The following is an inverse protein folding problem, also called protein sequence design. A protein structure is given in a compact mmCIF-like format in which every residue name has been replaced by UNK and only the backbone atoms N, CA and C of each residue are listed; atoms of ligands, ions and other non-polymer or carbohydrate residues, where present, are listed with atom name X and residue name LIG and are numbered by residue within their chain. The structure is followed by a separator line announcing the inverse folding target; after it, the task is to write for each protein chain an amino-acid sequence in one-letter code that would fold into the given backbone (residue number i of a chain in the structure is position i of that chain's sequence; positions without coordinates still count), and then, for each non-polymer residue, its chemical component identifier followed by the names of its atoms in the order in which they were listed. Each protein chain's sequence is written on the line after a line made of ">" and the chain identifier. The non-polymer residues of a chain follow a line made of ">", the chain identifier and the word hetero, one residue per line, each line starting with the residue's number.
data_IF_728581803757
#
_entry.id   IF_728581803757
#
_cell.length_a   1.000
_cell.length_b   1.000
_cell.length_c   1.000
_cell.angle_alpha   90.00
_cell.angle_beta   90.00
_cell.angle_gamma   90.00
#
_symmetry.space_group_name_H-M   'P 1'
#
loop_
_entity.id
_entity.type
_entity.pdbx_description
1 polymer ?
#
# COMPACT_ATOMS: atom_id res chain seq x y z
N UNK A 1 20.13 -11.56 -3.99
CA UNK A 1 20.59 -11.40 -4.95
C UNK A 1 20.06 -10.60 -6.32
N UNK A 2 20.38 -9.68 -6.81
CA UNK A 2 19.89 -9.14 -7.62
C UNK A 2 20.34 -10.06 -8.84
N UNK A 3 19.31 -10.16 -10.28
CA UNK A 3 19.93 -10.66 -11.26
C UNK A 3 21.10 -9.49 -12.25
N UNK A 4 22.40 -9.97 -12.33
CA UNK A 4 23.47 -9.19 -12.83
C UNK A 4 22.53 -8.59 -14.40
N UNK A 5 21.37 -9.09 -15.16
CA UNK A 5 20.54 -8.71 -16.02
C UNK A 5 19.50 -7.15 -16.23
N UNK A 6 19.74 -6.98 -14.85
CA UNK A 6 18.82 -6.08 -14.90
C UNK A 6 19.36 -4.76 -13.89
N UNK A 7 19.08 -3.44 -14.51
CA UNK A 7 19.56 -2.37 -13.83
C UNK A 7 18.27 -2.09 -13.03
N UNK A 8 18.68 -1.56 -11.83
CA UNK A 8 17.29 -1.08 -10.83
C UNK A 8 17.90 0.47 -10.17
N UNK A 9 16.85 1.39 -10.51
CA UNK A 9 16.81 2.51 -9.92
C UNK A 9 15.81 2.98 -9.06
N UNK A 10 16.44 3.15 -7.54
CA UNK A 10 15.51 3.23 -6.70
C UNK A 10 15.46 4.64 -6.72
N UNK A 11 14.26 4.88 -6.62
CA UNK A 11 13.59 6.39 -6.94
C UNK A 11 12.13 6.67 -5.65
N UNK A 12 12.51 8.29 -4.27
CA UNK A 12 11.71 8.50 -3.86
C UNK A 12 10.06 8.33 -4.42
N UNK A 13 9.41 7.67 -3.64
CA UNK A 13 7.91 7.43 -3.77
C UNK A 13 7.01 8.59 -3.27
N UNK A 14 7.59 9.39 -2.61
CA UNK A 14 6.70 10.97 -1.65
C UNK A 14 6.64 11.59 -3.29
N UNK A 15 6.86 11.15 -4.16
CA UNK A 15 6.55 12.02 -5.91
C UNK A 15 5.16 12.44 -5.51
N UNK A 16 4.09 12.53 -4.72
CA UNK A 16 2.91 13.02 -4.76
C UNK A 16 3.13 14.90 -5.20
N UNK A 17 3.77 15.65 -4.97
CA UNK A 17 3.78 16.78 -5.28
C UNK A 17 4.23 17.26 -6.50
N UNK A 18 5.72 16.36 -7.05
CA UNK A 18 6.45 16.25 -8.25
C UNK A 18 6.61 15.06 -8.36
N UNK A 19 6.98 15.36 -9.91
CA UNK A 19 7.51 13.70 -10.66
C UNK A 19 9.03 13.93 -11.20
N UNK A 20 9.47 14.77 -10.81
CA UNK A 20 11.05 15.13 -11.39
C UNK A 20 11.82 13.85 -10.71
N UNK A 21 12.06 13.24 -9.54
CA UNK A 21 12.39 12.39 -9.44
C UNK A 21 12.42 10.99 -10.35
N UNK A 22 11.12 10.54 -10.45
CA UNK A 22 10.97 9.54 -11.60
C UNK A 22 11.11 9.95 -12.86
N UNK A 23 10.70 11.19 -13.27
CA UNK A 23 10.98 11.50 -14.54
C UNK A 23 12.96 11.02 -14.85
N UNK A 24 13.61 11.67 -13.46
CA UNK A 24 14.99 11.54 -14.07
C UNK A 24 15.52 10.15 -14.23
N UNK A 25 14.70 9.22 -12.73
CA UNK A 25 15.01 7.89 -13.19
C UNK A 25 14.72 7.09 -14.67
N UNK A 26 13.58 7.58 -15.02
CA UNK A 26 13.22 6.84 -16.20
C UNK A 26 13.58 7.16 -16.70
N UNK A 27 14.93 8.80 -17.43
CA UNK A 27 15.10 9.42 -18.81
C UNK A 27 16.71 8.50 -18.48
N UNK A 28 16.96 8.51 -17.45
CA UNK A 28 18.75 7.56 -17.08
C UNK A 28 18.41 6.05 -17.90
N UNK A 29 17.52 5.22 -17.49
CA UNK A 29 17.18 3.77 -17.91
C UNK A 29 17.22 4.02 -19.31
N UNK A 30 16.13 5.12 -20.36
CA UNK A 30 16.06 5.22 -21.50
C UNK A 30 17.70 5.45 -21.93
N UNK A 31 18.01 6.40 -21.28
CA UNK A 31 19.34 7.11 -21.58
C UNK A 31 20.40 5.58 -22.25
N UNK A 32 20.65 4.94 -21.41
CA UNK A 32 21.35 3.52 -21.41
C UNK A 32 20.89 2.82 -22.21
N UNK A 33 19.58 2.90 -22.86
CA UNK A 33 18.83 1.79 -24.23
C UNK A 33 18.13 0.91 -23.92
N UNK A 34 17.27 0.64 -22.85
CA UNK A 34 16.85 -0.03 -21.74
C UNK A 34 15.74 0.22 -22.89
N UNK A 35 14.52 -1.50 -23.04
CA UNK A 35 13.94 -1.09 -24.00
C UNK A 35 12.69 -1.45 -23.40
N UNK A 36 12.79 -1.63 -22.08
CA UNK A 36 11.31 -2.04 -21.21
C UNK A 36 11.70 -2.12 -19.75
N UNK A 37 10.59 -1.01 -19.30
CA UNK A 37 11.08 -0.04 -17.98
C UNK A 37 10.19 -1.41 -17.00
N UNK A 38 10.14 -1.78 -15.84
CA UNK A 38 9.23 -2.36 -14.94
C UNK A 38 9.27 -1.35 -13.68
N UNK A 39 7.82 -0.97 -13.44
CA UNK A 39 7.66 0.13 -12.27
C UNK A 39 7.57 -0.63 -10.98
N UNK A 40 7.90 -0.60 -10.29
CA UNK A 40 7.78 -1.76 -8.83
C UNK A 40 7.08 -0.82 -7.50
N UNK A 41 5.81 -0.43 -7.38
CA UNK A 41 5.71 0.29 -6.12
C UNK A 41 6.00 -0.53 -4.88
N UNK A 42 6.52 -0.32 -4.20
CA UNK A 42 6.49 -0.32 -2.51
C UNK A 42 5.81 -0.11 -1.62
N UNK A 43 4.63 -0.71 -2.23
CA UNK A 43 3.35 -0.10 -1.03
C UNK A 43 2.53 -1.31 -1.10
N UNK A 44 1.48 -1.37 -0.06
CA UNK A 44 0.96 -2.59 0.56
C UNK A 44 -0.34 -2.71 -0.30
N UNK A 45 -1.00 -1.50 -0.71
CA UNK A 45 -2.25 -1.70 -1.45
C UNK A 45 -2.18 -0.90 -2.69
N UNK A 46 -3.06 -0.95 -3.78
CA UNK A 46 -3.25 -0.47 -4.66
C UNK A 46 -3.89 0.91 -4.58
N UNK A 47 -5.04 0.99 -4.08
CA UNK A 47 -6.01 2.03 -3.21
C UNK A 47 -5.47 3.79 -2.31
N UNK A 48 -4.21 3.31 -1.95
CA UNK A 48 -3.44 3.99 -1.62
C UNK A 48 -3.14 5.02 -2.64
N UNK A 49 -3.10 6.83 -2.03
CA UNK A 49 -2.91 8.02 -2.40
C UNK A 49 -1.94 8.16 -3.08
N UNK A 50 -0.72 7.86 -2.67
CA UNK A 50 0.89 7.84 -3.37
C UNK A 50 0.79 6.95 -4.89
N UNK A 51 0.41 5.15 -4.72
CA UNK A 51 0.38 4.69 -5.44
C UNK A 51 -0.90 5.07 -6.61
N UNK A 52 -1.68 5.28 -6.29
CA UNK A 52 -2.91 6.21 -7.31
C UNK A 52 -1.96 7.01 -8.24
N UNK A 53 -1.69 8.28 -7.21
CA UNK A 53 -0.90 9.22 -8.30
C UNK A 53 0.08 8.60 -9.34
N UNK A 54 1.43 7.50 -8.66
CA UNK A 54 2.31 7.37 -9.58
C UNK A 54 1.71 6.20 -10.75
N UNK A 55 0.66 5.83 -10.37
CA UNK A 55 -0.58 5.64 -11.88
C UNK A 55 -1.27 6.76 -12.92
N UNK A 56 -0.92 7.66 -12.51
CA UNK A 56 -1.28 9.13 -12.81
C UNK A 56 0.26 9.43 -13.55
N UNK A 57 1.05 8.82 -12.91
CA UNK A 57 2.79 9.86 -13.35
C UNK A 57 2.80 8.39 -14.47
N UNK A 58 2.32 8.13 -14.55
CA UNK A 58 2.83 6.60 -15.77
C UNK A 58 1.94 6.53 -16.44
N UNK A 59 0.71 7.45 -16.49
CA UNK A 59 -0.74 7.57 -17.60
C UNK A 59 -1.23 6.38 -17.40
N UNK A 60 -1.66 5.67 -16.69
CA UNK A 60 -2.03 4.51 -16.27
C UNK A 60 -3.63 4.98 -15.84
N UNK A 61 -3.52 6.12 -15.12
CA UNK A 61 -4.63 6.40 -14.67
C UNK A 61 -5.17 7.87 -15.07
N UNK A 62 -6.35 8.36 -15.85
CA UNK A 62 -6.46 9.82 -16.36
C UNK A 62 -7.07 10.55 -15.67
N UNK A 63 -8.17 10.44 -14.65
CA UNK A 63 -8.57 11.26 -13.94
C UNK A 63 -8.53 11.07 -12.72
N UNK A 64 -7.16 10.81 -12.27
CA UNK A 64 -7.02 10.76 -10.43
C UNK A 64 -5.62 11.63 -10.62
N UNK A 65 -5.45 12.89 -10.32
CA UNK A 65 -4.29 13.40 -9.99
C UNK A 65 -4.58 13.73 -8.20
N UNK A 66 -3.66 13.94 -7.38
CA UNK A 66 -3.56 14.14 -6.49
C UNK A 66 -2.74 15.56 -6.00
N UNK A 67 -2.36 16.00 -6.94
CA UNK A 67 -1.11 17.17 -7.30
C UNK A 67 -1.10 17.03 -8.79
N UNK A 68 -0.66 17.99 -10.14
CA UNK A 68 -0.80 18.46 -11.04
C UNK A 68 0.74 18.26 -11.35
N UNK A 69 1.14 17.31 -11.85
CA UNK A 69 2.45 16.85 -12.31
C UNK A 69 2.53 16.77 -14.05
N UNK A 70 3.89 16.20 -14.10
CA UNK A 70 4.13 15.85 -15.31
C UNK A 70 3.73 14.60 -15.77
N UNK A 71 3.17 14.29 -16.50
CA UNK A 71 3.03 13.01 -16.92
C UNK A 71 3.99 11.80 -17.88
N UNK A 72 4.18 11.06 -17.41
CA UNK A 72 5.05 9.84 -18.83
C UNK A 72 4.20 9.00 -19.39
N UNK A 73 4.02 9.42 -20.56
CA UNK A 73 3.74 8.27 -21.67
C UNK A 73 4.51 7.43 -22.41
N UNK A 74 4.91 6.25 -22.15
CA UNK A 74 5.28 5.44 -22.95
C UNK A 74 4.82 3.60 -23.09
N UNK A 75 4.86 3.22 -24.27
CA UNK A 75 4.46 1.61 -24.67
C UNK A 75 5.44 1.11 -23.76
N UNK A 76 6.66 1.29 -23.29
CA UNK A 76 7.87 0.71 -22.94
C UNK A 76 7.65 0.23 -21.43
N UNK A 77 6.74 1.24 -20.47
CA UNK A 77 6.40 0.59 -19.19
C UNK A 77 5.11 -0.80 -19.20
N UNK A 78 6.13 -1.17 -18.05
CA UNK A 78 5.19 -2.15 -17.31
C UNK A 78 4.99 -2.06 -15.87
N UNK A 79 3.63 -1.97 -15.59
CA UNK A 79 3.29 -1.52 -14.09
C UNK A 79 2.96 -2.72 -13.38
N UNK A 80 4.21 -3.09 -12.36
CA UNK A 80 3.74 -4.08 -11.53
C UNK A 80 2.87 -3.94 -10.49
N UNK A 81 1.45 -4.54 -9.89
CA UNK A 81 0.57 -3.99 -8.75
C UNK A 81 1.13 -3.97 -7.44
N UNK A 82 1.30 -3.08 -6.55
CA UNK A 82 1.35 -3.97 -5.17
C UNK A 82 0.93 -4.93 -4.51
N UNK A 83 2.07 -4.97 -3.69
CA UNK A 83 1.71 -6.62 -3.10
C UNK A 83 0.16 -7.10 -2.56
N UNK A 84 -0.20 -6.03 -2.04
CA UNK A 84 -1.92 -6.54 -1.68
C UNK A 84 -1.96 -7.69 -0.32
N UNK A 85 -2.98 -8.48 -0.83
CA UNK A 85 -3.08 -9.61 0.08
C UNK A 85 -2.36 -10.83 -0.45
N UNK A 86 -1.54 -10.97 -0.86
CA UNK A 86 -1.11 -11.66 -1.77
C UNK A 86 -0.45 -12.65 -0.49
N UNK A 87 -0.25 -14.33 -0.50
CA UNK A 87 0.12 -15.25 0.08
C UNK A 87 1.44 -14.77 0.83
N UNK A 88 2.69 -14.43 0.75
CA UNK A 88 3.60 -13.93 0.91
C UNK A 88 3.36 -12.88 1.70
N UNK A 89 2.50 -11.64 1.68
CA UNK A 89 2.14 -10.53 2.24
C UNK A 89 0.96 -11.12 3.89
N UNK A 90 0.61 -12.02 3.63
CA UNK A 90 -0.36 -12.54 4.93
C UNK A 90 0.38 -13.51 5.81
N UNK A 91 1.31 -14.51 4.76
CA UNK A 91 2.32 -14.83 5.97
C UNK A 91 3.68 -14.30 6.39
N UNK A 92 4.44 -13.43 5.88
CA UNK A 92 4.77 -12.50 6.46
C UNK A 92 4.29 -11.34 7.96
N UNK A 93 3.12 -11.22 8.05
CA UNK A 93 2.03 -11.01 9.13
C UNK A 93 1.74 -11.49 10.03
N UNK A 94 1.06 -12.81 9.53
CA UNK A 94 0.88 -13.95 10.40
C UNK A 94 2.47 -14.18 11.36
N UNK A 95 3.79 -14.52 10.74
CA UNK A 95 4.70 -14.60 11.31
C UNK A 95 4.56 -13.38 12.23
N UNK A 96 5.03 -12.43 12.18
CA UNK A 96 5.04 -10.86 12.96
C UNK A 96 4.13 -11.13 13.95
N UNK A 97 3.20 -11.72 13.89
CA UNK A 97 1.74 -11.77 14.67
C UNK A 97 2.50 -12.33 16.06
N UNK A 98 2.84 -14.03 15.18
CA UNK A 98 3.44 -14.82 15.93
C UNK A 98 4.47 -14.87 17.15
N UNK A 99 5.16 -14.19 16.73
CA UNK A 99 6.76 -13.68 17.79
C UNK A 99 6.40 -12.83 18.14
N UNK A 100 5.24 -12.00 18.24
CA UNK A 100 5.31 -11.22 19.43
C UNK A 100 4.38 -11.51 20.59
N UNK A 101 3.72 -12.58 20.22
CA UNK A 101 2.77 -13.55 21.00
C UNK A 101 3.08 -13.95 22.53
N UNK A 102 2.31 -14.11 23.24
CA UNK A 102 2.48 -14.84 24.49
C UNK A 102 1.89 -16.04 24.46
N UNK A 103 -0.09 -15.74 24.60
CA UNK A 103 -1.26 -16.47 24.76
C UNK A 103 -2.14 -15.82 23.68
N UNK A 104 -2.32 -16.19 22.30
CA UNK A 104 -2.89 -15.96 21.39
C UNK A 104 -4.18 -16.10 22.02
N UNK A 105 -4.60 -17.24 22.88
CA UNK A 105 -6.33 -17.47 22.56
C UNK A 105 -6.69 -16.20 23.76
N UNK A 106 -5.80 -15.47 24.43
CA UNK A 106 -6.42 -14.35 25.06
C UNK A 106 -5.68 -12.85 24.27
N UNK A 107 -5.49 -12.80 23.02
CA UNK A 107 -4.97 -11.39 23.08
C UNK A 107 -5.80 -11.94 21.60
N UNK A 108 -5.93 -10.39 20.85
CA UNK A 108 -6.35 -10.13 19.90
C UNK A 108 -5.41 -9.02 18.59
N UNK A 109 -5.33 -9.48 17.49
CA UNK A 109 -4.86 -9.15 16.32
C UNK A 109 -5.07 -7.59 15.85
N UNK A 110 -4.82 -6.39 15.94
CA UNK A 110 -5.40 -5.00 15.10
C UNK A 110 -4.50 -5.02 14.04
N UNK A 111 -4.85 -4.94 12.97
CA UNK A 111 -4.09 -4.16 11.40
C UNK A 111 -4.51 -3.21 11.57
N UNK A 112 -3.62 -2.20 11.42
CA UNK A 112 -3.98 -0.88 11.35
C UNK A 112 -3.46 0.37 9.83
N UNK A 113 -4.21 0.88 9.38
CA UNK A 113 -3.64 1.13 7.75
C UNK A 113 -3.68 2.76 7.65
N UNK A 114 -2.67 3.24 7.37
CA UNK A 114 -3.16 4.81 7.31
C UNK A 114 -4.45 5.18 6.17
N UNK A 115 -5.09 4.06 5.35
CA UNK A 115 -6.25 4.60 4.97
C UNK A 115 -6.00 5.85 3.98
N UNK A 116 -6.32 4.86 2.53
CA UNK A 116 -6.69 6.23 1.80
C UNK A 116 -7.60 7.57 2.04
N UNK A 117 -7.26 8.85 0.88
CA UNK A 117 -8.30 10.12 1.51
C UNK A 117 -9.87 9.83 1.10
N UNK A 118 -9.87 9.06 -0.39
CA UNK A 118 -11.21 8.52 -0.82
C UNK A 118 -11.94 7.34 0.34
N UNK A 119 -13.31 7.88 0.32
CA UNK A 119 -14.00 6.64 1.29
C UNK A 119 -14.23 5.79 0.28
N UNK A 120 -14.52 5.62 -0.55
CA UNK A 120 -14.63 4.32 -1.87
C UNK A 120 -13.38 3.64 -1.98
N UNK A 121 -12.19 4.23 -1.89
CA UNK A 121 -11.00 3.34 -1.81
C UNK A 121 -10.78 3.32 -0.88
N UNK A 122 -11.46 3.72 0.63
CA UNK A 122 -10.97 3.21 1.80
C UNK A 122 -11.94 1.86 2.00
N UNK A 123 -13.35 1.48 1.33
CA UNK A 123 -14.01 0.27 1.61
C UNK A 123 -13.02 -1.18 0.51
N UNK A 124 -12.51 -0.56 -0.60
CA UNK A 124 -11.62 -1.91 -0.87
C UNK A 124 -10.23 -1.82 -0.59
N UNK A 125 -9.73 -0.46 0.03
CA UNK A 125 -8.47 -1.14 1.24
C UNK A 125 -8.89 -1.40 2.03
N UNK A 126 -9.85 -1.64 3.33
CA UNK A 126 -10.73 -2.74 4.17
C UNK A 126 -10.76 -4.48 3.35
N UNK A 127 -11.54 -4.21 2.45
CA UNK A 127 -11.38 -5.49 1.94
C UNK A 127 -9.94 -6.61 1.71
N UNK A 128 -8.97 -5.67 1.27
CA UNK A 128 -8.08 -6.88 1.15
C UNK A 128 -7.07 -6.73 2.60
N UNK A 129 -7.43 -5.80 3.33
CA UNK A 129 -7.19 -6.19 4.69
C UNK A 129 -7.91 -6.88 5.17
N UNK A 130 -9.02 -6.82 5.37
CA UNK A 130 -9.74 -8.26 6.44
C UNK A 130 -9.70 -9.39 5.60
N UNK A 131 -9.31 -9.67 4.27
CA UNK A 131 -9.11 -10.67 3.25
C UNK A 131 -7.28 -11.47 4.06
N UNK A 132 -6.12 -10.61 4.65
CA UNK A 132 -5.14 -10.53 5.47
C UNK A 132 -5.62 -11.20 6.78
N UNK A 133 -6.45 -10.51 7.71
CA UNK A 133 -7.16 -10.47 9.04
C UNK A 133 -8.06 -11.89 8.98
N UNK A 134 -8.81 -12.66 8.12
CA UNK A 134 -9.33 -13.39 8.11
C UNK A 134 -8.36 -15.02 7.48
N UNK A 135 -7.36 -14.85 6.84
CA UNK A 135 -6.28 -15.62 6.47
C UNK A 135 -5.72 -16.11 8.23
N UNK A 136 -4.93 -14.78 8.65
CA UNK A 136 -4.47 -14.63 10.27
C UNK A 136 -5.20 -15.71 11.01
N UNK A 137 -6.92 -15.42 11.33
CA UNK A 137 -7.61 -16.35 12.21
C UNK A 137 -7.72 -17.58 11.85
N UNK A 138 -7.49 -17.32 10.47
CA UNK A 138 -7.86 -19.38 10.55
C UNK A 138 -6.46 -20.07 10.29
N UNK A 139 -5.29 -19.51 10.53
CA UNK A 139 -4.18 -19.76 10.71
C UNK A 139 -3.48 -19.86 11.91
N UNK A 140 -4.42 -19.38 12.91
CA UNK A 140 -3.76 -19.08 14.48
C UNK A 140 -4.90 -19.19 15.55
N UNK A 141 -4.67 -19.46 16.60
CA UNK A 141 -5.34 -19.20 17.44
C UNK A 141 -5.72 -18.34 18.59
N UNK A 142 -5.21 -16.61 17.74
CA UNK A 142 -6.00 -15.68 18.61
C UNK A 142 -7.53 -15.61 18.58
N UNK A 143 -7.37 -14.91 19.82
CA UNK A 143 -9.09 -14.74 19.96
C UNK A 143 -9.80 -13.76 19.09
N UNK A 144 -9.63 -13.03 18.57
CA UNK A 144 -9.67 -12.03 17.33
C UNK A 144 -9.15 -11.39 16.68
N UNK A 145 -8.96 -11.26 15.16
CA UNK A 145 -8.67 -11.02 14.92
C UNK A 145 -9.29 -9.42 13.82
N UNK A 146 -8.76 -8.15 13.92
CA UNK A 146 -9.53 -6.78 13.10
C UNK A 146 -8.79 -5.97 12.37
N UNK A 147 -9.17 -5.16 11.48
CA UNK A 147 -8.78 -4.38 10.14
C UNK A 147 -9.59 -2.73 10.80
N UNK A 148 -8.26 -1.87 10.58
CA UNK A 148 -8.86 -0.36 10.83
C UNK A 148 -8.11 0.50 9.85
N UNK A 149 -8.72 1.54 8.88
CA UNK A 149 -7.99 2.53 8.82
C UNK A 149 -7.78 3.57 9.26
N UNK A 150 -7.11 4.23 9.63
CA UNK A 150 -6.90 5.91 10.08
C UNK A 150 -7.79 7.30 8.87
N UNK A 151 -7.64 6.99 7.86
CA UNK A 151 -7.36 8.17 6.85
C UNK A 151 -6.63 9.17 7.66
N UNK A 152 -5.48 9.46 7.50
CA UNK A 152 -5.12 10.48 8.48
C UNK A 152 -5.17 11.56 7.72
N UNK A 153 -4.96 11.37 6.08
CA UNK A 153 -5.17 12.44 5.21
C UNK A 153 -6.36 12.96 4.86
N UNK A 154 -7.40 12.05 5.00
CA UNK A 154 -8.98 12.68 4.99
C UNK A 154 -9.23 13.93 5.85
N UNK A 155 -10.63 14.60 5.45
CA UNK A 155 -11.07 15.62 6.54
C UNK A 155 -10.87 15.14 8.08
N UNK A 156 -10.83 15.94 8.76
CA UNK A 156 -10.55 15.86 10.57
C UNK A 156 -11.53 14.94 11.11
N UNK A 157 -13.00 15.59 10.67
CA UNK A 157 -13.94 14.80 11.56
C UNK A 157 -13.94 12.67 11.03
N UNK A 158 -13.72 12.81 10.07
CA UNK A 158 -13.53 11.29 9.28
C UNK A 158 -12.36 11.00 10.16
N UNK A 159 -10.97 10.88 9.84
CA UNK A 159 -9.77 10.85 11.23
C UNK A 159 -10.29 10.25 12.29
N UNK A 160 -10.68 11.71 13.44
CA UNK A 160 -10.90 11.40 14.23
C UNK A 160 -12.56 10.61 15.11
N UNK A 161 -13.18 9.81 14.08
CA UNK A 161 -14.12 9.41 14.22
C UNK A 161 -13.66 8.00 14.26
N UNK A 162 -12.52 7.38 12.96
CA UNK A 162 -12.21 6.18 12.77
C UNK A 162 -10.73 5.77 13.96
N UNK A 163 -10.10 7.05 14.41
CA UNK A 163 -9.46 6.94 15.76
C UNK A 163 -10.40 6.89 17.27
N UNK A 164 -11.72 7.33 17.37
CA UNK A 164 -12.52 7.03 18.07
C UNK A 164 -13.23 5.35 18.27
N UNK A 165 -13.29 4.88 16.87
CA UNK A 165 -13.58 3.79 17.04
C UNK A 165 -12.50 2.67 16.92
N UNK A 166 -11.67 2.85 16.76
CA UNK A 166 -9.75 1.80 17.06
C UNK A 166 -10.24 1.86 18.83
N UNK A 167 -10.18 3.46 19.42
CA UNK A 167 -10.32 3.36 20.75
C UNK A 167 -11.49 2.92 21.57
N UNK A 168 -12.36 2.88 20.93
CA UNK A 168 -13.53 2.11 21.32
C UNK A 168 -13.62 0.55 21.68
N UNK A 169 -13.11 -0.01 20.66
CA UNK A 169 -12.72 -1.70 20.21
C UNK A 169 -12.03 -2.28 21.41
N UNK A 170 -10.42 -1.14 21.53
CA UNK A 170 -9.35 -1.76 22.37
C UNK A 170 -10.44 -1.77 23.77
N UNK A 171 -10.69 -0.61 24.36
CA UNK A 171 -11.64 -0.30 25.47
C UNK A 171 -12.47 -1.86 25.86
N UNK A 172 -12.85 -2.05 25.40
CA UNK A 172 -14.15 -3.70 25.01
C UNK A 172 -13.56 -4.64 24.65
N UNK A 173 -12.36 -5.36 24.00
CA UNK A 173 -11.39 -5.70 23.97
C UNK A 173 -10.81 -6.81 25.36
#
# INVERSE_FOLDING_TARGET
>A
NFNPNYEIILTMGMSMMTSKHVICSVQRLMNSGIESIYIVPISSTPYNTLVRQWRYIFNLEKNYSYADVDVLASNTFKYIEPISDDAIAKEIILEYANEISTNQENEVVIIIAHGPVSQADNVQELLIMNNIADYISNNSNFSEVRSFTLQDDAGKAIRDNNINNIRQYINNS
#
